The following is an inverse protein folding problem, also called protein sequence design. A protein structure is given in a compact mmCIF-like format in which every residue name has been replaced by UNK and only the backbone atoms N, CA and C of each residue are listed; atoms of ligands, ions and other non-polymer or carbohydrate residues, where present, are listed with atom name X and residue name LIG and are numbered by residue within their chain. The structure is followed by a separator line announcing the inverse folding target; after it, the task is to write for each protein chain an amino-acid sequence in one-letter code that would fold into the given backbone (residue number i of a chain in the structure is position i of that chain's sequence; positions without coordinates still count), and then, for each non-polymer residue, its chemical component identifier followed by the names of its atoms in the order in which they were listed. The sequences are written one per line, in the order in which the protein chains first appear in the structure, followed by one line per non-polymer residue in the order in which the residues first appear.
data_IF_065434679699
#
_entry.id   IF_065434679699
#
_cell.length_a   1.000
_cell.length_b   1.000
_cell.length_c   1.000
_cell.angle_alpha   90.00
_cell.angle_beta   90.00
_cell.angle_gamma   90.00
#
_symmetry.space_group_name_H-M   'P 1'
#
loop_
_entity.id
_entity.type
_entity.pdbx_description
1 polymer ?
#
# COMPACT_ATOMS: atom_id res chain seq x y z
N UNK A 1 15.12 13.54 -15.79
CA UNK A 1 15.28 12.70 -14.83
C UNK A 1 14.99 11.26 -15.11
N UNK A 2 15.39 10.12 -15.34
CA UNK A 2 14.51 9.06 -15.08
C UNK A 2 13.89 8.92 -13.41
N UNK A 3 12.77 9.11 -13.39
CA UNK A 3 12.58 9.05 -12.20
C UNK A 3 12.26 7.60 -12.12
N UNK A 4 13.43 7.04 -10.67
CA UNK A 4 13.61 5.95 -10.90
C UNK A 4 12.27 5.58 -9.92
N UNK A 5 11.32 5.57 -10.23
CA UNK A 5 9.92 4.91 -9.48
C UNK A 5 10.22 3.46 -9.25
N UNK A 6 9.80 3.14 -7.80
CA UNK A 6 9.83 2.03 -7.22
C UNK A 6 8.65 0.97 -7.49
N UNK A 7 7.02 2.18 -7.65
CA UNK A 7 5.98 1.35 -7.08
C UNK A 7 4.95 1.50 -8.49
N UNK A 8 3.71 0.71 -8.73
CA UNK A 8 2.57 0.91 -9.57
C UNK A 8 1.96 0.37 -9.17
N UNK A 9 0.50 1.40 -9.27
CA UNK A 9 -0.77 0.81 -9.33
C UNK A 9 -1.84 -0.03 -10.73
N UNK A 10 -2.19 -0.67 -10.10
CA UNK A 10 -3.01 -1.75 -11.28
C UNK A 10 -4.62 -0.53 -10.57
N UNK A 11 -4.55 -0.05 -12.31
CA UNK A 11 -6.34 0.80 -12.17
C UNK A 11 -7.38 -0.38 -12.53
N UNK A 12 -8.12 -0.52 -11.92
CA UNK A 12 -9.33 -2.15 -12.33
C UNK A 12 -10.70 -1.66 -12.91
N UNK A 13 -10.85 -0.17 -13.20
CA UNK A 13 -11.32 0.76 -14.49
C UNK A 13 -10.95 1.00 -15.46
N UNK A 14 -9.73 1.44 -15.31
CA UNK A 14 -9.24 2.08 -17.15
C UNK A 14 -8.40 0.51 -17.20
N UNK A 15 -7.85 -0.52 -16.48
CA UNK A 15 -7.46 -1.87 -16.73
C UNK A 15 -5.98 -1.63 -17.34
N UNK A 16 -5.00 -0.30 -16.98
CA UNK A 16 -3.84 -0.15 -16.77
C UNK A 16 -3.09 0.00 -15.62
N UNK A 17 -1.75 -0.10 -15.72
CA UNK A 17 -1.13 0.40 -14.80
C UNK A 17 -0.61 1.86 -14.57
N UNK A 18 -0.17 2.52 -13.59
CA UNK A 18 -0.30 3.70 -13.42
C UNK A 18 0.92 3.68 -12.28
N UNK A 19 1.88 4.62 -12.50
CA UNK A 19 3.13 4.99 -11.74
C UNK A 19 3.14 5.38 -10.63
N UNK A 20 3.45 5.19 -9.22
CA UNK A 20 2.86 6.18 -8.07
C UNK A 20 4.32 6.63 -7.46
N UNK A 21 4.45 8.16 -7.26
CA UNK A 21 5.24 9.18 -7.43
C UNK A 21 5.09 8.82 -5.76
N UNK A 22 5.89 7.56 -5.41
CA UNK A 22 6.50 7.58 -3.60
C UNK A 22 6.95 6.24 -3.81
N UNK A 23 8.47 6.80 -2.56
CA UNK A 23 9.36 6.07 -2.69
C UNK A 23 9.50 5.01 -1.15
N UNK A 24 8.22 5.39 -0.29
CA UNK A 24 8.05 4.83 0.70
C UNK A 24 6.75 3.57 0.52
N UNK A 25 7.07 2.33 0.78
CA UNK A 25 5.59 1.71 0.67
C UNK A 25 4.37 1.93 1.36
N UNK A 26 4.56 2.83 2.50
CA UNK A 26 3.42 3.05 3.62
C UNK A 26 2.84 4.10 2.60
N UNK A 27 3.21 5.20 2.56
CA UNK A 27 2.43 5.97 1.61
C UNK A 27 2.04 5.76 0.00
N UNK A 28 2.68 4.80 -0.19
CA UNK A 28 2.38 3.99 -2.08
C UNK A 28 1.18 3.33 -1.76
N UNK A 29 0.73 2.31 -0.49
CA UNK A 29 -0.42 1.91 -0.10
C UNK A 29 -1.41 3.01 -0.04
N UNK A 30 -1.11 3.83 0.49
CA UNK A 30 -2.23 4.93 1.48
C UNK A 30 -2.71 6.17 0.08
N UNK A 31 -1.41 5.94 -0.94
CA UNK A 31 -1.96 6.53 -2.13
C UNK A 31 -2.84 5.74 -3.02
N UNK A 32 -2.61 4.85 -2.81
CA UNK A 32 -3.56 3.65 -3.97
C UNK A 32 -4.81 3.10 -3.32
N UNK A 33 -4.68 3.14 -2.17
CA UNK A 33 -5.62 2.39 -1.10
C UNK A 33 -7.01 3.63 -1.30
N UNK A 34 -7.12 4.81 -1.64
CA UNK A 34 -7.94 5.73 -1.47
C UNK A 34 -9.13 5.21 -2.72
N UNK A 35 -8.20 4.50 -3.97
CA UNK A 35 -8.99 3.90 -5.50
C UNK A 35 -9.17 2.99 -5.01
N UNK A 36 -9.37 1.95 -3.98
CA UNK A 36 -8.87 0.45 -4.00
C UNK A 36 -8.38 -0.29 -5.00
N UNK A 37 -7.32 0.57 -5.21
CA UNK A 37 -6.26 -0.38 -6.22
C UNK A 37 -4.88 -1.01 -5.75
N UNK A 38 -4.83 -2.00 -6.40
CA UNK A 38 -3.87 -3.10 -6.24
C UNK A 38 -2.19 -2.45 -6.38
N UNK A 39 -0.97 -2.24 -5.59
CA UNK A 39 -0.05 -2.05 -5.90
C UNK A 39 0.99 -2.76 -5.89
N UNK A 40 2.03 -2.73 -6.96
CA UNK A 40 3.18 -3.60 -7.39
C UNK A 40 4.15 -2.94 -6.99
N UNK A 41 6.03 -3.86 -6.60
CA UNK A 41 7.04 -3.25 -7.16
C UNK A 41 7.37 -3.25 -8.43
N UNK A 42 7.93 -1.70 -9.13
CA UNK A 42 8.13 -2.14 -10.48
C UNK A 42 9.30 -3.15 -10.93
N UNK A 43 10.44 -3.14 -10.26
CA UNK A 43 11.57 -4.24 -10.97
C UNK A 43 11.19 -5.56 -10.83
N UNK A 44 10.46 -5.87 -9.47
CA UNK A 44 10.18 -7.50 -9.35
C UNK A 44 8.60 -8.03 -9.90
N UNK A 45 7.79 -7.01 -10.14
CA UNK A 45 6.62 -7.52 -10.66
C UNK A 45 5.45 -7.69 -9.18
N UNK A 46 6.65 -8.43 -8.37
CA UNK A 46 5.47 -8.59 -6.93
C UNK A 46 4.46 -7.59 -6.93
N UNK A 47 3.02 -8.29 -6.33
CA UNK A 47 2.16 -7.44 -6.19
C UNK A 47 2.61 -7.32 -4.34
N UNK A 48 2.08 -6.27 -3.59
CA UNK A 48 2.55 -5.73 -2.05
C UNK A 48 1.48 -5.43 -1.71
N UNK A 49 0.58 -5.30 -2.11
CA UNK A 49 -1.39 -4.83 -1.14
C UNK A 49 -1.94 -4.93 -2.29
N UNK A 50 -3.08 -5.46 -2.35
CA UNK A 50 -4.73 -5.41 -2.72
C UNK A 50 -5.75 -4.34 -2.24
N UNK A 51 -5.89 -3.97 -2.90
CA UNK A 51 -7.09 -2.99 -2.48
C UNK A 51 -7.98 -3.63 -2.26
N UNK A 52 -8.54 -5.08 -2.69
CA UNK A 52 -9.85 -5.57 -3.19
C UNK A 52 -9.53 -7.01 -2.09
N UNK A 53 -8.68 -7.08 -1.03
CA UNK A 53 -8.28 -7.98 -0.35
C UNK A 53 -8.61 -7.33 1.45
N UNK A 54 -8.78 -8.52 2.32
CA UNK A 54 -8.40 -7.83 3.78
C UNK A 54 -7.30 -7.76 4.29
N UNK A 55 -7.87 -7.50 5.97
CA UNK A 55 -6.75 -7.42 6.38
C UNK A 55 -5.67 -8.64 6.77
N UNK A 56 -6.08 -9.34 6.80
CA UNK A 56 -5.24 -10.91 7.16
C UNK A 56 -4.13 -11.24 5.81
N UNK A 57 -5.16 -11.08 4.79
CA UNK A 57 -4.13 -11.51 3.76
C UNK A 57 -3.02 -9.99 3.05
N UNK A 58 -3.94 -8.97 3.23
CA UNK A 58 -2.75 -7.95 2.96
C UNK A 58 -1.36 -7.63 4.26
N UNK A 59 -1.77 -8.34 5.78
CA UNK A 59 -0.79 -8.14 6.74
C UNK A 59 -0.05 -9.62 6.17
N UNK A 60 -0.20 -10.11 5.75
CA UNK A 60 0.76 -11.75 5.34
C UNK A 60 1.58 -11.04 4.15
N UNK A 61 0.86 -10.36 3.39
CA UNK A 61 2.47 -10.08 1.98
C UNK A 61 2.62 -8.66 2.60
N UNK A 62 2.23 -8.09 3.72
CA UNK A 62 3.42 -7.01 4.48
C UNK A 62 4.29 -7.26 5.16
N UNK A 63 4.28 -8.52 5.83
CA UNK A 63 5.47 -9.18 6.67
C UNK A 63 6.99 -8.85 6.33
N UNK A 64 7.15 -8.62 4.49
CA UNK A 64 9.01 -8.83 4.75
C UNK A 64 8.95 -6.77 4.36
N UNK A 65 7.66 -6.25 4.78
CA UNK A 65 7.91 -4.96 4.58
C UNK A 65 8.40 -4.25 6.26
N UNK A 66 8.05 -5.11 7.04
CA UNK A 66 7.68 -4.94 8.73
C UNK A 66 6.39 -4.00 9.25
N UNK A 67 5.59 -4.12 8.40
CA UNK A 67 4.17 -3.44 8.52
C UNK A 67 2.94 -4.52 8.04
N UNK A 68 1.99 -4.18 9.06
CA UNK A 68 0.89 -4.74 8.79
C UNK A 68 -0.80 -3.56 9.20
N UNK A 69 -1.73 -4.45 8.75
CA UNK A 69 -2.91 -3.50 8.90
C UNK A 69 -3.76 -3.98 10.06
N UNK A 70 -4.09 -3.11 10.59
CA UNK A 70 -5.13 -2.54 11.92
C UNK A 70 -5.93 -2.43 12.01
N UNK A 71 -7.11 -2.62 12.65
CA UNK A 71 -8.45 -1.84 12.77
C UNK A 71 -8.21 -0.64 13.78
N UNK A 72 -7.94 0.72 14.10
CA UNK A 72 -8.12 1.66 14.65
C UNK A 72 -8.89 2.44 15.20
N UNK A 73 -9.47 2.99 15.75
CA UNK A 73 -10.53 4.12 15.71
C UNK A 73 -11.64 3.87 14.52
N UNK A 74 -11.96 2.76 14.48
CA UNK A 74 -13.17 2.39 13.29
C UNK A 74 -12.22 2.34 11.57
N UNK A 75 -11.37 2.55 11.69
CA UNK A 75 -10.49 3.17 10.41
C UNK A 75 -9.45 1.66 10.51
N UNK A 76 -9.42 1.49 9.14
CA UNK A 76 -8.19 0.61 9.00
C UNK A 76 -7.21 1.36 8.52
N UNK A 77 -5.74 0.87 9.24
CA UNK A 77 -4.84 1.65 9.44
C UNK A 77 -3.49 0.80 9.37
N UNK A 78 -2.35 1.06 8.47
CA UNK A 78 -1.05 0.69 8.42
C UNK A 78 0.04 0.76 10.10
N UNK A 79 0.48 -0.18 10.59
CA UNK A 79 1.43 -0.49 11.70
C UNK A 79 2.71 -0.93 11.57
N UNK A 80 3.69 -0.14 11.95
CA UNK A 80 4.68 -0.80 12.23
C UNK A 80 4.55 -1.78 13.45
N UNK A 81 4.83 -3.30 12.96
CA UNK A 81 5.13 -4.15 13.42
C UNK A 81 6.32 -4.22 14.87
N UNK A 82 7.29 -3.36 14.37
CA UNK A 82 8.67 -3.55 15.65
C UNK A 82 8.70 -2.79 16.53
N UNK A 83 7.89 -0.96 15.86
CA UNK A 83 8.07 -0.27 16.99
C UNK A 83 6.45 0.27 17.58
N UNK A 84 5.19 0.02 16.61
CA UNK A 84 3.76 -0.40 17.11
C UNK A 84 3.48 1.36 16.67
N UNK A 85 4.08 2.18 16.02
CA UNK A 85 3.43 3.10 15.15
C UNK A 85 2.63 2.89 14.49
N UNK A 86 1.42 3.84 14.38
CA UNK A 86 0.61 3.63 13.35
C UNK A 86 0.64 4.90 12.52
N UNK A 87 0.52 4.54 11.18
CA UNK A 87 1.21 5.34 9.76
C UNK A 87 -1.00 5.45 10.03
N UNK A 88 -0.99 7.07 9.34
CA UNK A 88 -2.32 7.49 9.87
C UNK A 88 -1.83 7.60 7.61
N UNK A 89 -3.25 7.34 7.39
CA UNK A 89 -3.72 8.38 5.69
C UNK A 89 -3.94 9.77 6.05
N UNK A 90 -3.58 10.41 5.41
CA UNK A 90 -3.93 12.09 5.40
C UNK A 90 -5.54 12.41 5.19
N UNK A 91 -6.05 11.17 4.63
CA UNK A 91 -7.54 11.62 4.71
C UNK A 91 -8.15 10.81 5.96
N UNK A 92 -7.30 10.02 7.03
CA UNK A 92 -8.27 9.51 7.81
C UNK A 92 -8.04 10.28 9.01
N UNK A 93 -8.70 12.04 8.86
CA UNK A 93 -8.47 12.66 9.81
C UNK A 93 -9.65 12.97 11.04
#
# INVERSE_FOLDING_TARGET
MKDNYKFKMWDWDEGCFYVIPKENVVEAIHYAWNYEFDVYEIESGELIFSGQEDDDFNSEMLEPYGVRLIEAENCRCLQNVKTGEIYKADWQK
#
